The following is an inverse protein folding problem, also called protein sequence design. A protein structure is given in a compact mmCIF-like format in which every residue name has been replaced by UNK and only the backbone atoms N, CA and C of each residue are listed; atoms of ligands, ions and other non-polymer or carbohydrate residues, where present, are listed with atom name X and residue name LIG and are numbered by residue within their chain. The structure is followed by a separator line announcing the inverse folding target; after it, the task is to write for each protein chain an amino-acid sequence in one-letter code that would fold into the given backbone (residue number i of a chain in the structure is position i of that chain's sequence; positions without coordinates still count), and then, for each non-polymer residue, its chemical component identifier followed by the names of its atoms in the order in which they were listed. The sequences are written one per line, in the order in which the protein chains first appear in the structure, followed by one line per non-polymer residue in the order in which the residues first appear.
data_IF_104608805463
#
_entry.id   IF_104608805463
#
_cell.length_a   1.000
_cell.length_b   1.000
_cell.length_c   1.000
_cell.angle_alpha   90.00
_cell.angle_beta   90.00
_cell.angle_gamma   90.00
#
_symmetry.space_group_name_H-M   'P 1'
#
loop_
_entity.id
_entity.type
_entity.pdbx_description
1 polymer ?
#
# COMPACT_ATOMS: atom_id res chain seq x y z
N UNK A 1 0.56 9.76 -17.53
CA UNK A 1 0.81 8.62 -17.77
C UNK A 1 2.04 8.67 -17.54
N UNK A 2 3.01 7.71 -16.95
CA UNK A 2 4.60 7.72 -16.86
C UNK A 2 4.84 6.05 -17.49
N UNK A 3 5.52 5.51 -18.49
CA UNK A 3 5.92 4.55 -18.36
C UNK A 3 4.44 3.08 -18.82
N UNK A 4 3.33 3.87 -19.71
CA UNK A 4 2.59 3.03 -19.96
C UNK A 4 1.08 3.39 -18.41
N UNK A 5 1.58 3.48 -17.36
CA UNK A 5 0.61 3.36 -16.44
C UNK A 5 -0.22 4.52 -16.15
N UNK A 6 -0.99 4.81 -15.83
CA UNK A 6 -2.09 5.27 -15.45
C UNK A 6 -1.85 6.01 -14.02
N UNK A 7 -1.46 7.25 -14.23
CA UNK A 7 -1.24 7.48 -12.48
C UNK A 7 -2.12 7.93 -11.95
N UNK A 8 -3.65 8.44 -12.56
CA UNK A 8 -4.65 8.40 -11.87
C UNK A 8 -4.87 7.39 -11.18
N UNK A 9 -5.15 6.44 -11.72
CA UNK A 9 -5.54 4.97 -11.51
C UNK A 9 -4.75 4.55 -9.90
N UNK A 10 -3.62 4.96 -9.84
CA UNK A 10 -2.60 4.51 -8.79
C UNK A 10 -2.69 5.58 -7.59
N UNK A 11 -3.18 6.65 -7.83
CA UNK A 11 -3.58 7.90 -7.08
C UNK A 11 -4.91 7.70 -6.48
N UNK A 12 -6.18 7.06 -6.78
CA UNK A 12 -7.14 6.76 -6.77
C UNK A 12 -7.27 5.31 -5.51
N UNK A 13 -6.09 4.52 -5.88
CA UNK A 13 -5.79 3.40 -5.16
C UNK A 13 -4.98 3.70 -4.06
N UNK A 14 -4.13 4.41 -3.60
CA UNK A 14 -3.56 5.05 -2.69
C UNK A 14 -4.27 6.06 -1.96
N UNK A 15 -5.12 6.85 -2.30
CA UNK A 15 -6.37 6.78 -1.20
C UNK A 15 -7.62 5.94 -0.80
N UNK A 16 -7.70 4.93 -1.67
CA UNK A 16 -8.85 4.32 -1.11
C UNK A 16 -7.89 2.94 0.16
N UNK A 17 -6.30 2.80 -0.28
CA UNK A 17 -5.88 1.93 0.51
C UNK A 17 -5.33 2.63 1.88
N UNK A 18 -4.95 4.46 2.25
CA UNK A 18 -4.85 5.00 2.83
C UNK A 18 -6.49 4.80 3.90
N UNK A 19 -7.55 5.38 3.17
CA UNK A 19 -9.03 5.11 4.02
C UNK A 19 -8.93 3.87 4.51
N UNK A 20 -9.13 2.99 4.08
CA UNK A 20 -9.22 1.48 4.34
C UNK A 20 -8.32 1.26 5.42
N UNK A 21 -7.30 1.56 5.50
CA UNK A 21 -6.30 0.91 6.38
C UNK A 21 -6.38 1.51 7.82
N UNK A 22 -6.56 3.08 7.48
CA UNK A 22 -7.06 4.15 8.81
C UNK A 22 -8.53 3.59 9.57
N UNK A 23 -9.59 2.90 8.73
CA UNK A 23 -10.95 2.84 8.89
C UNK A 23 -10.80 1.58 9.48
N UNK A 24 -9.77 0.65 9.71
CA UNK A 24 -9.40 -0.58 10.36
C UNK A 24 -8.26 -0.41 11.41
N UNK A 25 -8.10 1.02 11.45
CA UNK A 25 -7.06 1.11 12.64
C UNK A 25 -5.71 0.63 12.88
N UNK A 26 -5.23 0.52 11.25
CA UNK A 26 -3.70 -0.41 11.25
C UNK A 26 -2.74 0.76 10.88
N UNK A 27 -1.69 0.64 11.53
CA UNK A 27 -0.50 1.24 11.14
C UNK A 27 0.47 0.57 9.69
N UNK A 28 0.70 1.56 9.33
CA UNK A 28 1.68 1.13 7.95
C UNK A 28 2.41 -0.25 8.49
N UNK A 29 3.00 -0.36 9.75
CA UNK A 29 3.93 -1.33 9.97
C UNK A 29 3.29 -2.39 9.97
N UNK A 30 1.84 -2.60 10.80
CA UNK A 30 0.87 -3.26 10.89
C UNK A 30 0.56 -4.22 8.83
N UNK A 31 0.23 -3.48 8.69
CA UNK A 31 0.18 -4.01 6.96
C UNK A 31 1.32 -4.20 6.21
N UNK A 32 2.76 -3.70 6.35
CA UNK A 32 3.98 -4.14 5.95
C UNK A 32 4.19 -5.42 6.36
N UNK A 33 4.11 -6.20 7.73
CA UNK A 33 3.97 -7.39 7.99
C UNK A 33 2.91 -7.95 7.64
N UNK A 34 2.04 -7.79 7.14
CA UNK A 34 0.85 -8.69 6.91
C UNK A 34 1.04 -9.28 5.44
N UNK A 35 1.18 -8.22 4.96
CA UNK A 35 1.83 -8.32 3.51
C UNK A 35 3.24 -9.16 3.49
N UNK A 36 4.17 -8.99 3.97
CA UNK A 36 5.47 -9.64 4.45
C UNK A 36 5.34 -11.36 4.48
N UNK A 37 4.44 -11.59 5.08
CA UNK A 37 3.78 -12.40 5.55
C UNK A 37 2.79 -13.96 4.66
N UNK A 38 2.33 -12.96 3.78
CA UNK A 38 1.48 -13.44 2.77
C UNK A 38 2.46 -13.72 1.48
N UNK A 39 3.06 -12.99 1.28
CA UNK A 39 3.94 -12.54 -0.28
C UNK A 39 5.41 -13.03 0.19
N UNK A 40 5.86 -13.44 0.86
CA UNK A 40 7.09 -13.58 1.24
C UNK A 40 7.91 -12.24 1.39
N UNK A 41 9.52 -11.89 1.75
CA UNK A 41 10.18 -10.49 2.17
C UNK A 41 9.83 -9.09 1.30
N UNK A 42 9.04 -9.20 0.42
CA UNK A 42 9.09 -8.22 -0.41
C UNK A 42 8.45 -6.67 -0.35
N UNK A 43 8.14 -6.34 0.77
CA UNK A 43 7.74 -5.38 1.28
C UNK A 43 8.32 -3.94 2.09
N UNK A 44 9.17 -3.44 1.94
CA UNK A 44 10.20 -2.45 3.17
C UNK A 44 9.04 -1.71 3.65
N UNK A 45 8.97 -1.00 4.86
CA UNK A 45 7.94 -0.32 4.83
C UNK A 45 8.41 1.52 4.01
N UNK A 46 9.08 1.32 3.75
CA UNK A 46 9.69 2.42 2.41
C UNK A 46 8.77 2.13 1.19
N UNK A 47 8.33 1.10 1.15
CA UNK A 47 7.90 0.43 0.05
C UNK A 47 6.39 0.77 -0.07
N UNK A 48 5.63 1.34 1.24
CA UNK A 48 4.29 1.16 1.66
C UNK A 48 4.35 3.13 2.53
N UNK A 49 5.21 3.41 2.36
CA UNK A 49 4.92 5.05 3.07
C UNK A 49 4.86 5.98 2.20
#
# INVERSE_FOLDING_TARGET
EVDGVNLEEIREFAKAFKIRRLSLGLTQTQVGQALSATEGPAYSQSAIC
#
